data_IF_790450955564
#
_entry.id   IF_790450955564
#
_cell.length_a   1.000
_cell.length_b   1.000
_cell.length_c   1.000
_cell.angle_alpha   90.00
_cell.angle_beta   90.00
_cell.angle_gamma   90.00
#
_symmetry.space_group_name_H-M   'P 1'
#
loop_
_entity.id
_entity.type
_entity.pdbx_description
1 polymer ?
#
# COMPACT_ATOMS: atom_id res chain seq x y z
N UNK A 1 -21.86 -28.45 16.02
CA UNK A 1 -20.81 -29.38 16.25
C UNK A 1 -20.09 -27.61 15.85
N UNK A 2 -18.88 -27.73 16.44
CA UNK A 2 -17.90 -26.88 16.16
C UNK A 2 -17.07 -26.75 15.00
N UNK A 3 -17.25 -26.25 13.72
CA UNK A 3 -16.84 -26.83 12.16
C UNK A 3 -15.59 -26.06 12.84
N UNK A 4 -14.52 -26.88 12.75
CA UNK A 4 -12.84 -26.44 13.15
C UNK A 4 -12.58 -26.19 11.75
N UNK A 5 -12.78 -24.56 11.95
CA UNK A 5 -11.95 -24.31 10.21
C UNK A 5 -10.65 -24.37 9.66
N UNK A 6 -9.87 -25.29 8.81
CA UNK A 6 -8.95 -25.32 8.51
C UNK A 6 -7.99 -24.68 8.36
N UNK A 7 -6.71 -24.54 9.09
CA UNK A 7 -5.82 -23.26 9.31
C UNK A 7 -5.31 -23.22 7.51
N UNK A 8 -5.36 -21.69 7.81
CA UNK A 8 -4.13 -21.20 6.41
C UNK A 8 -2.89 -20.94 6.55
N UNK A 9 -2.06 -21.46 5.78
CA UNK A 9 -0.83 -21.10 5.84
C UNK A 9 -0.37 -19.66 5.50
N UNK A 10 0.60 -19.21 5.85
CA UNK A 10 1.58 -18.30 5.46
C UNK A 10 2.23 -18.63 4.93
N UNK A 11 3.27 -18.43 3.57
CA UNK A 11 4.02 -19.47 3.40
C UNK A 11 5.10 -18.71 1.67
N UNK A 12 4.86 -17.11 2.07
CA UNK A 12 5.57 -15.98 1.56
C UNK A 12 4.88 -14.86 2.25
N UNK A 13 5.62 -13.90 2.09
CA UNK A 13 5.62 -12.26 2.59
C UNK A 13 6.73 -11.84 1.50
N UNK A 14 6.27 -10.42 1.45
CA UNK A 14 6.58 -9.02 0.86
C UNK A 14 6.51 -8.16 1.63
N UNK A 15 7.44 -6.91 1.84
CA UNK A 15 7.01 -5.65 2.24
C UNK A 15 8.19 -4.79 1.41
N UNK A 16 7.59 -3.10 1.77
CA UNK A 16 8.30 -2.08 1.75
C UNK A 16 7.61 -1.19 3.17
N UNK A 17 9.14 -1.27 3.70
CA UNK A 17 8.73 -0.41 4.81
C UNK A 17 10.04 1.02 4.74
N UNK A 18 9.49 2.07 5.73
CA UNK A 18 10.87 2.92 5.86
C UNK A 18 11.61 2.66 6.17
N UNK A 19 13.34 3.08 6.04
CA UNK A 19 14.54 2.89 6.40
C UNK A 19 15.18 2.22 5.81
N UNK A 20 14.57 1.93 4.37
CA UNK A 20 15.34 0.60 3.74
C UNK A 20 14.68 -0.43 3.44
N UNK A 21 14.09 -0.86 4.40
CA UNK A 21 13.24 -2.28 4.78
C UNK A 21 12.49 -2.88 3.30
N UNK A 22 13.36 -3.82 2.51
CA UNK A 22 12.83 -4.13 1.79
C UNK A 22 11.91 -5.54 1.74
N UNK A 23 12.66 -6.11 2.58
CA UNK A 23 12.66 -8.07 3.30
C UNK A 23 11.53 -8.22 4.76
N UNK A 24 10.99 -9.14 4.91
CA UNK A 24 11.09 -9.55 5.69
C UNK A 24 11.74 -9.67 7.25
N UNK A 25 12.71 -10.14 6.66
CA UNK A 25 14.22 -10.06 7.93
C UNK A 25 15.08 -8.75 7.97
N UNK A 26 14.76 -7.74 7.52
CA UNK A 26 15.04 -6.62 7.36
C UNK A 26 14.33 -5.85 8.50
N UNK A 27 12.97 -6.19 8.05
CA UNK A 27 11.81 -5.12 9.14
C UNK A 27 11.80 -6.03 10.33
N UNK A 28 12.04 -7.26 10.49
CA UNK A 28 12.64 -8.04 11.84
C UNK A 28 13.61 -7.45 12.36
N UNK A 29 14.48 -7.25 11.55
CA UNK A 29 15.88 -6.47 11.97
C UNK A 29 15.65 -5.34 12.63
N UNK A 30 14.87 -4.11 11.95
CA UNK A 30 14.41 -3.19 12.34
C UNK A 30 13.82 -2.92 13.93
N UNK A 31 12.60 -3.75 14.04
CA UNK A 31 12.06 -4.06 15.00
C UNK A 31 12.63 -4.60 16.45
N UNK A 32 13.66 -5.52 16.46
CA UNK A 32 14.23 -5.78 17.13
C UNK A 32 15.63 -5.11 17.57
N UNK A 33 16.51 -3.89 16.54
CA UNK A 33 16.97 -3.40 17.44
C UNK A 33 16.14 -1.88 18.00
N UNK A 34 15.07 -1.62 17.45
CA UNK A 34 14.36 -0.66 18.33
C UNK A 34 15.40 0.50 17.50
N UNK A 35 15.68 0.94 16.43
CA UNK A 35 15.94 1.80 15.72
C UNK A 35 14.59 2.90 15.47
N UNK A 36 14.89 4.52 15.99
CA UNK A 36 13.62 5.09 15.28
C UNK A 36 14.27 6.09 14.20
N UNK A 37 13.28 5.56 13.15
CA UNK A 37 13.34 5.35 11.28
C UNK A 37 12.89 6.85 11.12
N UNK A 38 12.48 7.68 12.16
CA UNK A 38 11.55 9.25 11.83
C UNK A 38 12.18 9.66 10.98
N UNK A 39 11.46 10.51 9.83
CA UNK A 39 12.00 11.08 9.02
C UNK A 39 11.07 12.44 8.64
N UNK A 40 11.87 13.50 8.17
CA UNK A 40 11.21 14.92 7.65
C UNK A 40 10.01 14.36 6.42
N UNK A 41 9.03 14.94 6.11
CA UNK A 41 8.32 14.54 4.48
C UNK A 41 9.29 14.84 3.65
N UNK A 42 9.52 13.95 2.71
CA UNK A 42 10.50 13.65 1.52
C UNK A 42 10.43 15.33 0.59
N UNK A 43 11.31 16.06 0.50
CA UNK A 43 11.23 16.96 -0.36
C UNK A 43 10.58 17.10 -2.14
N UNK A 44 10.52 15.75 -2.12
CA UNK A 44 10.45 15.69 -4.03
C UNK A 44 8.98 15.31 -3.83
N UNK A 45 7.70 14.89 -2.57
CA UNK A 45 6.65 15.08 -2.55
C UNK A 45 5.48 16.29 -2.96
N UNK A 46 5.98 17.46 -2.49
CA UNK A 46 5.19 18.48 -2.42
C UNK A 46 5.85 19.91 -2.07
N UNK A 47 5.66 20.94 -1.88
CA UNK A 47 6.34 22.26 -1.02
C UNK A 47 5.31 22.59 -0.23
N UNK A 48 6.91 22.15 0.79
CA UNK A 48 6.36 21.79 1.96
C UNK A 48 5.84 23.04 2.54
N UNK A 49 6.92 23.99 2.85
CA UNK A 49 6.73 25.03 3.55
C UNK A 49 5.04 26.08 3.42
N UNK A 50 4.22 25.65 1.98
CA UNK A 50 3.68 26.52 0.82
C UNK A 50 2.18 25.66 2.02
N UNK A 51 2.24 24.48 2.79
CA UNK A 51 1.38 24.07 3.50
C UNK A 51 1.47 23.42 5.24
N UNK A 52 2.63 23.66 5.37
CA UNK A 52 2.91 23.65 7.03
C UNK A 52 2.57 25.17 7.65
N UNK A 53 2.29 25.27 9.01
CA UNK A 53 2.07 25.79 9.89
C UNK A 53 2.39 24.83 11.52
N UNK A 54 3.73 25.57 12.48
CA UNK A 54 3.16 24.48 13.15
C UNK A 54 2.36 25.08 14.59
N UNK A 55 1.26 25.88 14.41
CA UNK A 55 0.56 26.22 15.00
C UNK A 55 -0.47 25.52 14.67
N UNK A 56 -1.20 24.33 15.56
CA UNK A 56 -2.26 23.76 15.59
C UNK A 56 -3.87 24.23 14.94
N UNK A 57 -4.22 24.04 14.21
CA UNK A 57 -5.87 24.29 14.25
C UNK A 57 -5.98 25.72 12.69
N UNK A 58 -4.86 25.92 12.66
CA UNK A 58 -4.42 27.21 11.55
C UNK A 58 -5.17 26.27 10.22
N UNK A 59 -5.97 26.64 9.66
CA UNK A 59 -7.44 26.03 8.43
C UNK A 59 -6.37 25.97 7.19
N UNK A 60 -6.21 24.35 6.58
CA UNK A 60 -5.47 24.66 5.42
C UNK A 60 -3.72 24.28 5.10
N UNK A 61 -3.13 24.27 6.42
CA UNK A 61 -2.30 23.91 6.72
C UNK A 61 -2.19 22.68 7.65
N UNK A 62 -1.17 21.70 7.92
CA UNK A 62 -0.62 20.71 8.56
C UNK A 62 0.32 21.27 9.46
N UNK A 63 0.39 20.86 10.90
CA UNK A 63 1.21 20.94 11.65
C UNK A 63 2.57 19.93 12.23
N UNK A 64 2.49 18.49 11.24
CA UNK A 64 3.31 17.58 11.22
C UNK A 64 4.57 18.31 10.39
N UNK A 65 5.31 17.95 10.47
CA UNK A 65 6.66 17.94 9.67
C UNK A 65 7.44 16.27 9.60
N UNK A 66 7.10 15.52 10.32
CA UNK A 66 7.88 14.27 10.40
C UNK A 66 6.87 13.02 10.26
N UNK A 67 7.26 11.85 9.73
CA UNK A 67 6.29 10.54 9.79
C UNK A 67 7.54 9.59 9.14
N UNK A 68 7.21 8.71 8.63
CA UNK A 68 7.97 7.32 8.39
C UNK A 68 7.76 7.34 6.51
N UNK A 69 8.58 7.86 6.52
CA UNK A 69 7.91 7.58 4.49
C UNK A 69 9.21 6.84 3.90
N UNK A 70 8.73 6.19 2.91
CA UNK A 70 9.25 5.17 1.48
C UNK A 70 9.97 6.35 1.20
N UNK A 71 11.63 5.90 0.76
CA UNK A 71 12.26 6.59 -0.25
C UNK A 71 11.89 6.00 -1.34
N UNK A 72 12.46 6.11 -2.63
CA UNK A 72 12.33 5.64 -4.19
C UNK A 72 10.78 5.43 -4.82
N UNK A 73 9.98 5.90 -4.36
CA UNK A 73 8.79 5.49 -4.52
C UNK A 73 8.08 5.80 -5.95
N UNK A 74 9.30 6.73 -7.17
CA UNK A 74 9.17 7.21 -8.55
C UNK A 74 10.00 5.89 -9.32
N UNK A 75 10.81 4.98 -8.66
CA UNK A 75 11.41 3.81 -8.89
C UNK A 75 10.30 2.59 -9.72
N UNK A 76 10.51 2.04 -10.53
CA UNK A 76 10.12 1.25 -11.60
C UNK A 76 10.50 0.28 -12.19
N UNK A 77 10.45 -0.59 -12.79
CA UNK A 77 10.79 -1.19 -13.94
C UNK A 77 9.84 -1.61 -15.10
N UNK A 78 9.07 -0.58 -15.78
CA UNK A 78 7.95 -1.34 -16.94
C UNK A 78 8.14 -2.24 -17.95
N UNK A 79 10.04 -1.92 -17.73
CA UNK A 79 9.74 -3.53 -19.11
C UNK A 79 9.49 -4.77 -18.67
N UNK A 80 9.70 -4.86 -17.13
CA UNK A 80 10.07 -6.11 -16.29
C UNK A 80 8.32 -6.31 -16.38
N UNK A 81 7.13 -5.45 -15.97
CA UNK A 81 5.68 -5.77 -16.16
C UNK A 81 5.14 -5.34 -17.36
N UNK A 82 5.78 -5.69 -18.69
CA UNK A 82 6.07 -5.22 -20.19
C UNK A 82 4.22 -4.22 -20.27
N UNK A 83 4.96 -2.82 -19.51
CA UNK A 83 4.39 -1.96 -18.98
C UNK A 83 5.16 -1.32 -20.42
N UNK A 84 4.18 0.02 -20.93
CA UNK A 84 5.01 1.25 -21.95
C UNK A 84 5.46 2.33 -20.60
N UNK A 85 6.24 3.44 -20.93
CA UNK A 85 7.14 4.06 -20.26
C UNK A 85 5.93 4.78 -19.85
N UNK A 86 4.63 5.54 -20.75
CA UNK A 86 3.85 6.67 -20.90
C UNK A 86 3.03 6.04 -19.74
N UNK A 87 2.77 4.43 -20.00
CA UNK A 87 1.56 3.75 -18.99
C UNK A 87 2.00 3.88 -17.69
N UNK A 88 3.38 3.44 -17.64
CA UNK A 88 3.65 3.57 -16.09
C UNK A 88 3.99 4.52 -15.30
N UNK A 89 4.49 6.21 -15.97
CA UNK A 89 4.74 6.83 -15.51
C UNK A 89 3.07 7.72 -14.78
N UNK A 90 1.61 7.23 -15.66
CA UNK A 90 0.37 7.67 -15.32
C UNK A 90 -0.19 7.07 -14.62
N UNK A 91 0.65 5.62 -14.00
CA UNK A 91 0.14 4.83 -13.00
C UNK A 91 0.28 5.30 -11.92
N UNK A 92 -0.61 5.18 -10.48
CA UNK A 92 -0.14 5.26 -8.98
C UNK A 92 0.81 4.84 -8.95
N UNK A 93 1.92 5.17 -7.64
CA UNK A 93 3.00 4.62 -7.39
C UNK A 93 2.76 3.89 -6.63
N UNK A 94 1.40 2.87 -5.80
CA UNK A 94 0.84 2.37 -5.12
C UNK A 94 0.67 1.26 -5.39
N UNK A 95 -0.18 1.46 -6.91
CA UNK A 95 0.04 -0.02 -8.42
C UNK A 95 1.07 -0.23 -8.43
N UNK A 96 1.47 0.08 -8.65
CA UNK A 96 3.10 -0.06 -9.20
C UNK A 96 4.32 -0.78 -7.97
N UNK A 97 4.00 -0.01 -6.67
CA UNK A 97 4.29 -0.79 -5.55
C UNK A 97 4.41 -2.48 -5.22
N UNK A 98 2.60 -2.19 -5.49
CA UNK A 98 2.14 -3.60 -5.20
C UNK A 98 2.22 -4.15 -6.39
N UNK A 99 2.89 -4.35 -7.79
CA UNK A 99 3.13 -4.85 -8.45
C UNK A 99 4.44 -5.95 -7.99
N UNK A 100 5.26 -5.13 -7.67
CA UNK A 100 6.36 -5.46 -7.23
C UNK A 100 6.85 -6.18 -5.84
N UNK A 101 6.21 -6.23 -4.92
CA UNK A 101 5.86 -6.48 -3.39
C UNK A 101 4.89 -8.02 -3.46
N UNK A 102 4.23 -8.16 -4.33
CA UNK A 102 3.52 -9.01 -5.46
C UNK A 102 4.40 -10.10 -5.92
N UNK A 103 5.34 -9.59 -6.74
CA UNK A 103 6.22 -10.82 -7.23
C UNK A 103 7.11 -11.19 -6.34
N UNK A 104 8.05 -10.72 -5.73
CA UNK A 104 8.58 -10.54 -4.62
C UNK A 104 7.91 -11.38 -3.72
N UNK A 105 6.70 -11.15 -3.38
CA UNK A 105 6.29 -12.04 -2.16
C UNK A 105 6.15 -13.78 -2.90
N UNK A 106 5.78 -13.82 -4.29
CA UNK A 106 5.74 -15.17 -4.58
C UNK A 106 7.22 -15.98 -4.89
N UNK A 107 8.20 -15.15 -4.89
CA UNK A 107 9.56 -15.50 -5.07
C UNK A 107 9.96 -15.90 -3.62
N UNK A 108 9.46 -15.34 -2.65
CA UNK A 108 9.68 -15.56 -0.83
C UNK A 108 9.57 -16.75 -0.67
N UNK A 109 7.83 -17.02 -1.18
CA UNK A 109 7.20 -18.35 -1.16
C UNK A 109 8.43 -19.59 -2.27
N UNK A 110 8.78 -19.28 -2.79
CA UNK A 110 9.69 -20.44 -3.31
C UNK A 110 8.31 -20.63 -4.74
N UNK A 111 7.73 -19.08 -5.57
CA UNK A 111 6.53 -20.02 -6.31
C UNK A 111 6.79 -18.89 -7.45
N UNK A 112 7.02 -19.77 -8.85
CA UNK A 112 7.32 -19.21 -9.79
C UNK A 112 6.17 -18.62 -10.19
N UNK A 113 5.92 -17.29 -10.64
CA UNK A 113 4.77 -16.69 -11.05
C UNK A 113 3.85 -17.55 -12.52
N UNK A 114 4.52 -17.50 -13.19
CA UNK A 114 4.87 -19.01 -14.42
C UNK A 114 3.70 -20.00 -13.84
N UNK A 115 3.81 -20.64 -13.02
CA UNK A 115 3.11 -21.96 -12.77
C UNK A 115 2.14 -21.64 -12.00
N UNK A 116 1.49 -20.73 -11.80
CA UNK A 116 0.11 -20.08 -11.97
C UNK A 116 -1.15 -19.59 -12.85
N UNK A 117 -0.35 -19.57 -13.77
CA UNK A 117 -1.01 -19.14 -14.99
C UNK A 117 -2.56 -20.35 -15.06
N UNK A 118 -3.41 -19.57 -15.53
CA UNK A 118 -4.86 -20.54 -16.05
C UNK A 118 -5.57 -20.55 -14.58
N UNK A 119 -4.36 -20.71 -13.48
CA UNK A 119 -5.16 -21.37 -12.03
C UNK A 119 -6.01 -19.62 -11.22
N UNK A 120 -6.63 -20.45 -9.76
CA UNK A 120 -7.26 -19.48 -9.21
C UNK A 120 -6.67 -18.88 -7.84
N UNK A 121 -5.67 -18.23 -8.37
CA UNK A 121 -4.68 -16.88 -7.35
C UNK A 121 -5.66 -15.81 -7.39
N UNK A 122 -6.64 -15.87 -6.00
CA UNK A 122 -7.41 -14.96 -5.41
C UNK A 122 -6.14 -13.17 -5.40
N UNK A 123 -6.45 -12.43 -5.53
CA UNK A 123 -5.88 -11.21 -4.84
C UNK A 123 -6.78 -10.03 -4.28
N UNK A 124 -6.33 -9.50 -3.16
CA UNK A 124 -7.25 -8.85 -2.01
C UNK A 124 -6.32 -8.22 -1.93
N UNK A 125 -6.52 -6.81 -1.79
CA UNK A 125 -5.52 -5.37 -1.54
C UNK A 125 -6.54 -4.50 -1.09
N UNK A 126 -5.94 -4.10 0.12
CA UNK A 126 -6.10 -2.96 0.76
C UNK A 126 -5.55 -1.64 0.76
N UNK A 127 -6.21 -0.87 -0.05
CA UNK A 127 -5.95 0.78 -0.74
C UNK A 127 -6.97 1.85 -0.22
N UNK A 128 -6.37 3.03 0.49
CA UNK A 128 -6.81 3.86 0.97
C UNK A 128 -7.25 5.18 0.23
N UNK A 129 -5.63 5.38 -0.08
CA UNK A 129 -5.26 6.53 -0.36
C UNK A 129 -5.71 6.66 -2.17
N UNK A 130 -5.90 7.76 -3.12
CA UNK A 130 -5.69 8.16 -4.62
C UNK A 130 -5.45 9.31 -4.79
N UNK A 131 -4.38 9.98 -3.78
CA UNK A 131 -3.90 11.14 -4.19
C UNK A 131 -3.25 11.59 -5.83
N UNK A 132 -2.39 10.53 -6.10
CA UNK A 132 -1.81 10.39 -7.24
C UNK A 132 -2.91 10.48 -8.83
N UNK A 133 -3.75 9.89 -8.42
CA UNK A 133 -5.10 9.35 -9.47
C UNK A 133 -5.69 10.80 -9.10
N UNK A 134 -6.03 11.65 -8.18
CA UNK A 134 -7.20 12.54 -8.16
C UNK A 134 -6.85 13.88 -8.82
N UNK A 135 -5.03 14.10 -8.61
CA UNK A 135 -4.47 14.93 -9.26
C UNK A 135 -4.40 15.44 -10.38
N UNK A 136 -4.42 14.25 -10.97
CA UNK A 136 -3.72 13.60 -12.64
C UNK A 136 -5.55 13.90 -12.93
N UNK A 137 -6.66 13.51 -12.68
CA UNK A 137 -8.02 13.56 -12.97
C UNK A 137 -8.80 14.45 -12.71
N UNK A 138 -8.57 15.53 -11.71
CA UNK A 138 -8.87 16.71 -11.17
C UNK A 138 -7.74 17.79 -11.84
N UNK A 139 -7.07 17.38 -12.72
CA UNK A 139 -6.36 18.56 -13.59
C UNK A 139 -6.78 19.63 -13.93
N UNK A 140 -6.60 20.83 -13.75
CA UNK A 140 -6.93 22.45 -14.22
C UNK A 140 -6.88 22.31 -15.76
N UNK A 141 -5.97 21.38 -16.71
CA UNK A 141 -6.45 20.89 -17.90
C UNK A 141 -7.22 19.55 -18.39
N UNK A 142 -7.81 19.97 -18.65
CA UNK A 142 -8.22 18.60 -19.15
C UNK A 142 -7.89 17.50 -20.84
N UNK A 143 -6.92 19.06 -21.38
CA UNK A 143 -6.18 18.02 -22.21
C UNK A 143 -5.03 16.94 -21.49
N UNK A 144 -5.20 16.88 -20.71
CA UNK A 144 -3.99 16.25 -19.74
C UNK A 144 -4.43 15.02 -19.73
N UNK A 145 -5.92 14.60 -19.24
CA UNK A 145 -6.57 13.41 -19.02
C UNK A 145 -6.71 12.71 -20.10
N UNK A 146 -5.80 11.57 -20.48
CA UNK A 146 -5.87 10.73 -21.09
C UNK A 146 -6.44 9.31 -20.87
N UNK A 147 -6.30 7.82 -21.78
CA UNK A 147 -6.57 6.98 -21.47
C UNK A 147 -5.81 6.49 -20.54
N UNK A 148 -4.41 6.40 -20.13
CA UNK A 148 -3.77 6.04 -18.66
C UNK A 148 -3.80 6.32 -17.52
N UNK A 149 -4.68 8.33 -17.52
CA UNK A 149 -4.75 8.91 -16.41
C UNK A 149 -6.47 8.05 -15.88
N UNK A 150 -7.10 8.02 -16.92
CA UNK A 150 -8.23 7.51 -16.31
C UNK A 150 -8.37 6.09 -16.07
N UNK A 151 -7.12 4.83 -16.62
CA UNK A 151 -6.65 3.84 -16.09
C UNK A 151 -6.23 3.59 -14.92
N UNK A 152 -5.10 5.05 -14.57
CA UNK A 152 -4.97 5.20 -13.35
C UNK A 152 -5.92 5.16 -11.94
N UNK A 153 -7.14 6.15 -12.26
CA UNK A 153 -8.00 6.45 -11.25
C UNK A 153 -8.69 5.34 -11.10
N UNK A 154 -8.65 3.88 -11.35
CA UNK A 154 -9.65 3.62 -10.93
C UNK A 154 -8.60 2.35 -10.41
N UNK A 155 -9.02 2.19 -8.88
CA UNK A 155 -8.47 2.26 -7.92
C UNK A 155 -8.88 0.12 -7.67
N UNK A 156 -9.69 -0.12 -8.09
CA UNK A 156 -9.88 -1.72 -8.13
C UNK A 156 -9.05 -2.39 -9.64
N UNK A 157 -8.51 -1.61 -10.63
CA UNK A 157 -7.55 -2.01 -11.00
C UNK A 157 -6.15 -2.63 -10.38
N UNK A 158 -5.86 -2.37 -9.28
CA UNK A 158 -4.82 -2.32 -8.59
C UNK A 158 -4.75 -3.97 -8.19
N UNK A 159 -5.75 -5.07 -7.40
CA UNK A 159 -5.98 -6.49 -7.95
C UNK A 159 -6.09 -6.93 -9.27
N UNK A 160 -6.38 -6.09 -9.79
CA UNK A 160 -7.14 -6.54 -11.18
C UNK A 160 -5.40 -6.62 -12.21
N UNK A 161 -4.91 -5.69 -12.13
CA UNK A 161 -3.19 -6.08 -12.93
C UNK A 161 -2.46 -7.22 -12.05
N UNK A 162 -2.14 -7.59 -10.71
CA UNK A 162 -1.86 -8.87 -10.13
C UNK A 162 -2.47 -10.27 -10.61
N UNK A 163 -3.97 -10.00 -10.92
CA UNK A 163 -4.47 -11.18 -11.58
C UNK A 163 -4.28 -11.02 -13.16
N UNK A 164 -3.65 -10.18 -13.88
CA UNK A 164 -3.51 -10.11 -14.98
C UNK A 164 -2.32 -10.25 -15.59
N UNK A 165 -1.48 -9.73 -14.59
CA UNK A 165 0.37 -10.24 -14.92
C UNK A 165 0.68 -12.16 -14.42
N UNK A 166 -0.44 -12.38 -13.14
CA UNK A 166 -0.15 -13.98 -13.53
C UNK A 166 -1.31 -14.81 -13.77
N UNK A 167 -1.86 -14.27 -15.15
CA UNK A 167 -2.80 -14.82 -15.72
C UNK A 167 -3.81 -15.91 -14.83
N UNK A 168 -4.56 -15.15 -14.27
CA UNK A 168 -5.04 -15.86 -12.98
C UNK A 168 -7.11 -15.57 -12.87
N UNK A 169 -7.16 -16.71 -12.79
CA UNK A 169 -8.62 -16.65 -12.82
C UNK A 169 -9.55 -16.64 -11.72
N UNK A 170 -9.16 -16.71 -10.33
CA UNK A 170 -9.39 -16.62 -8.95
C UNK A 170 -9.83 -14.93 -8.78
N UNK A 171 -10.88 -14.66 -7.93
CA UNK A 171 -11.20 -12.97 -7.16
C UNK A 171 -10.11 -12.10 -6.83
N UNK A 172 -10.55 -10.73 -8.38
CA UNK A 172 -9.81 -9.70 -7.84
C UNK A 172 -10.64 -8.82 -7.03
N UNK A 173 -10.21 -8.27 -5.83
CA UNK A 173 -10.71 -7.55 -4.91
C UNK A 173 -9.69 -6.22 -4.30
N UNK A 174 -9.92 -5.10 -4.72
CA UNK A 174 -9.50 -3.92 -4.23
C UNK A 174 -10.27 -3.50 -3.18
N UNK A 175 -10.37 -3.14 -2.02
CA UNK A 175 -11.11 -2.68 -1.08
C UNK A 175 -10.39 -1.54 0.01
N UNK A 176 -11.53 -0.89 0.58
CA UNK A 176 -11.41 0.50 1.43
C UNK A 176 -12.32 -0.01 2.88
N UNK A 177 -11.54 0.16 3.30
CA UNK A 177 -12.20 0.24 5.05
C UNK A 177 -11.28 0.63 6.24
N UNK A 178 -10.54 2.11 5.07
CA UNK A 178 -10.03 2.99 5.96
C UNK A 178 -8.80 1.87 6.53
N UNK A 179 -8.29 2.36 7.79
CA UNK A 179 -7.13 1.75 8.55
C UNK A 179 -7.22 0.19 8.84
N UNK A 180 -8.05 -0.54 8.80
CA UNK A 180 -8.66 -2.09 8.75
C UNK A 180 -8.71 -2.78 7.33
N UNK A 181 -8.73 -2.12 6.55
CA UNK A 181 -8.49 -2.48 4.62
C UNK A 181 -7.67 -3.58 4.80
N UNK A 182 -6.38 -3.86 5.30
CA UNK A 182 -5.30 -4.77 5.28
C UNK A 182 -5.80 -6.42 5.56
N UNK A 183 -6.03 -6.00 7.11
CA UNK A 183 -6.60 -7.04 8.22
C UNK A 183 -8.08 -7.97 6.89
N UNK A 184 -8.87 -6.82 6.74
CA UNK A 184 -10.24 -7.35 6.27
C UNK A 184 -10.01 -7.87 4.55
N UNK A 185 -8.60 -7.74 3.85
CA UNK A 185 -8.31 -8.06 2.79
C UNK A 185 -7.52 -9.67 2.87
N UNK A 186 -6.80 -9.66 4.21
CA UNK A 186 -6.49 -11.23 4.67
C UNK A 186 -7.56 -11.79 5.45
N UNK A 187 -8.79 -11.79 5.78
CA UNK A 187 -10.16 -11.89 6.52
C UNK A 187 -10.39 -13.03 4.82
N UNK A 188 -11.34 -11.60 3.62
CA UNK A 188 -11.36 -12.14 2.73
C UNK A 188 -10.69 -13.72 2.12
N UNK A 189 -9.56 -13.36 1.99
CA UNK A 189 -8.47 -14.32 1.63
C UNK A 189 -8.76 -15.55 1.78
N UNK A 190 -8.76 -15.12 3.05
CA UNK A 190 -8.88 -16.94 4.31
C UNK A 190 -10.38 -17.37 3.97
N UNK A 191 -11.34 -16.58 3.52
CA UNK A 191 -12.91 -16.99 3.20
C UNK A 191 -12.98 -17.58 1.69
N UNK A 192 -11.95 -16.77 0.81
CA UNK A 192 -11.64 -17.36 -0.51
C UNK A 192 -11.32 -19.06 -1.30
N UNK A 193 -9.92 -18.86 0.00
CA UNK A 193 -9.30 -20.15 0.66
C UNK A 193 -10.16 -21.27 0.95
N UNK A 194 -10.85 -21.02 2.19
CA UNK A 194 -12.01 -22.27 2.48
C UNK A 194 -12.73 -22.33 1.82
N UNK A 195 -13.32 -21.46 0.96
CA UNK A 195 -14.45 -22.02 0.16
C UNK A 195 -14.17 -22.54 -1.13
N UNK A 196 -13.22 -22.81 -1.26
CA UNK A 196 -12.59 -23.05 -2.96
C UNK A 196 -12.60 -22.43 -4.01
N UNK A 197 -12.54 -20.68 -3.91
CA UNK A 197 -12.55 -20.17 -4.85
C UNK A 197 -11.47 -19.50 -5.29
N UNK A 198 -10.47 -19.57 -4.43
CA UNK A 198 -9.23 -19.55 -4.71
C UNK A 198 -8.09 -20.67 -4.40
N UNK A 199 -7.32 -21.44 -5.22
CA UNK A 199 -6.18 -22.06 -4.65
C UNK A 199 -4.69 -22.11 -4.03
N UNK A 200 -4.58 -20.60 -4.14
CA UNK A 200 -3.58 -19.56 -3.81
C UNK A 200 -3.98 -17.92 -3.65
N UNK A 201 -3.86 -17.39 -2.21
CA UNK A 201 -4.07 -16.21 -2.26
C UNK A 201 -2.84 -15.10 -2.00
N UNK A 202 -2.90 -14.13 -2.74
CA UNK A 202 -2.03 -12.92 -2.28
C UNK A 202 -3.16 -12.04 -1.57
N UNK A 203 -2.87 -11.79 -0.15
CA UNK A 203 -3.64 -10.44 0.19
C UNK A 203 -2.48 -9.77 1.06
N UNK A 204 -3.41 -8.20 1.31
CA UNK A 204 -2.04 -7.57 2.30
C UNK A 204 -2.83 -5.91 1.78
N UNK A 205 -2.01 -5.04 1.63
CA UNK A 205 -2.42 -3.50 1.64
C UNK A 205 -1.17 -2.51 1.21
N UNK A 206 -1.68 -1.47 0.69
CA UNK A 206 -0.54 -0.35 0.45
C UNK A 206 -0.80 1.42 1.29
N UNK A 207 0.04 1.80 1.64
CA UNK A 207 -0.30 3.42 1.60
C UNK A 207 0.64 4.28 1.79
N UNK A 208 0.49 5.12 0.26
CA UNK A 208 1.26 6.47 0.32
C UNK A 208 0.86 7.73 0.44
N UNK A 209 1.64 8.62 0.92
CA UNK A 209 0.79 10.04 0.87
C UNK A 209 1.59 10.83 0.47
N UNK A 210 1.04 10.90 -1.44
CA UNK A 210 1.09 11.61 -2.53
C UNK A 210 0.98 13.31 -2.77
N UNK A 211 0.08 13.84 -1.66
CA UNK A 211 -0.07 15.03 -1.79
C UNK A 211 -0.76 15.37 -0.36
N UNK A 212 -0.62 16.65 -0.08
CA UNK A 212 -0.35 17.16 1.24
C UNK A 212 -2.06 17.50 2.09
N UNK A 213 -2.97 17.42 1.34
CA UNK A 213 -4.79 17.83 1.51
C UNK A 213 -5.02 16.74 2.41
N UNK A 214 -4.64 14.92 2.33
CA UNK A 214 -4.65 14.09 3.41
C UNK A 214 -4.09 14.11 4.81
N UNK A 215 -2.90 15.11 4.50
CA UNK A 215 -2.32 15.10 5.74
C UNK A 215 -2.82 16.41 6.48
N UNK A 216 -3.20 17.34 5.48
CA UNK A 216 -4.19 18.30 6.12
C UNK A 216 -5.47 17.94 6.90
N UNK A 217 -6.17 17.47 5.56
CA UNK A 217 -7.25 16.90 6.57
C UNK A 217 -7.19 15.88 7.70
N UNK A 218 -6.36 15.36 8.26
CA UNK A 218 -5.99 14.38 9.28
C UNK A 218 -5.53 15.52 10.24
N UNK A 219 -4.43 16.49 10.10
CA UNK A 219 -4.02 17.82 10.87
C UNK A 219 -4.94 18.17 11.56
N UNK A 220 -6.43 18.33 10.61
CA UNK A 220 -7.69 19.64 11.08
C UNK A 220 -8.43 18.45 12.08
N UNK A 221 -8.33 17.10 12.03
CA UNK A 221 -8.47 16.25 13.06
C UNK A 221 -8.22 16.69 14.09
N UNK A 222 -6.81 17.19 14.20
CA UNK A 222 -6.06 16.42 15.29
C UNK A 222 -5.99 15.80 15.98
N UNK A 223 -5.79 14.57 15.00
CA UNK A 223 -5.40 13.20 14.73
C UNK A 223 -3.83 12.76 14.95
N UNK A 224 -3.16 13.59 14.46
CA UNK A 224 -1.99 13.39 14.25
C UNK A 224 -0.87 13.73 15.20
N UNK A 225 0.12 13.08 16.09
CA UNK A 225 1.27 13.14 17.02
C UNK A 225 2.40 14.93 16.38
N UNK A 226 2.10 15.85 17.13
CA UNK A 226 2.86 16.71 16.40
C UNK A 226 4.57 16.51 16.15
N UNK A 227 4.79 15.17 17.13
CA UNK A 227 6.32 15.03 16.93
C UNK A 227 6.51 14.09 15.67
N UNK A 228 5.37 13.19 15.48
CA UNK A 228 5.64 12.45 14.17
C UNK A 228 5.32 10.87 14.82
N UNK A 229 5.39 10.63 16.30
CA UNK A 229 5.47 9.89 17.10
C UNK A 229 4.16 9.14 17.71
N UNK A 230 4.21 7.88 17.58
CA UNK A 230 3.17 6.82 18.55
C UNK A 230 4.13 6.70 19.45
N UNK A 231 2.71 6.94 20.84
CA UNK A 231 3.45 7.11 22.08
C UNK A 231 1.87 6.13 22.86
N UNK A 232 1.89 4.89 22.43
CA UNK A 232 0.78 4.14 22.68
C UNK A 232 1.19 3.55 23.86
N UNK A 233 0.03 3.97 24.92
CA UNK A 233 -0.66 3.60 25.93
C UNK A 233 0.50 4.53 27.03
N UNK A 234 1.43 5.58 26.34
CA UNK A 234 1.45 6.05 27.19
C UNK A 234 0.97 7.61 27.44
N UNK A 235 1.00 8.07 28.76
CA UNK A 235 0.54 9.17 29.47
C UNK A 235 0.68 10.56 28.61
N UNK A 236 1.57 10.94 27.90
CA UNK A 236 2.01 11.79 26.77
C UNK A 236 1.23 11.48 25.38
N UNK A 237 0.68 10.37 25.34
CA UNK A 237 0.04 10.40 23.62
C UNK A 237 -0.63 11.23 23.26
N UNK A 238 -0.73 12.09 22.24
CA UNK A 238 -1.17 13.07 21.65
C UNK A 238 -0.85 12.92 20.34
N UNK A 239 -1.72 11.60 19.75
CA UNK A 239 -2.15 11.07 18.60
C UNK A 239 -1.31 10.06 18.07
N UNK A 240 -1.32 10.07 16.23
CA UNK A 240 -0.29 8.84 15.86
C UNK A 240 0.76 9.53 14.67
N UNK A 241 1.74 8.61 14.45
CA UNK A 241 2.78 9.03 13.27
C UNK A 241 2.23 8.66 12.41
N UNK A 242 2.05 9.40 11.01
CA UNK A 242 1.79 8.99 9.84
C UNK A 242 3.16 8.03 9.18
N UNK A 243 2.46 6.90 8.44
CA UNK A 243 3.75 6.08 7.76
C UNK A 243 3.31 5.85 6.85
N UNK A 244 3.84 5.83 5.68
CA UNK A 244 4.46 4.61 4.63
C UNK A 244 4.33 3.03 4.47
N UNK A 245 3.45 2.37 3.71
CA UNK A 245 4.20 1.08 3.56
C UNK A 245 3.69 0.11 2.33
N UNK A 246 4.19 -0.79 2.09
CA UNK A 246 3.22 -2.36 1.60
C UNK A 246 3.95 -3.65 1.96
N UNK A 247 2.95 -4.68 2.56
CA UNK A 247 2.79 -5.76 3.17
C UNK A 247 1.92 -6.48 2.25
N UNK A 248 2.42 -8.00 1.23
CA UNK A 248 1.38 -8.75 0.96
C UNK A 248 1.75 -10.09 2.07
N UNK A 249 0.99 -10.68 1.61
CA UNK A 249 1.04 -12.46 2.23
C UNK A 249 0.61 -12.76 1.34
N UNK A 250 1.72 -14.01 0.89
CA UNK A 250 0.60 -14.68 0.07
C UNK A 250 0.46 -16.25 1.25
N UNK A 251 -0.72 -16.68 0.95
CA UNK A 251 -1.10 -18.24 1.63
C UNK A 251 -1.97 -19.20 0.51
N UNK A 252 -1.79 -20.44 1.36
CA UNK A 252 -2.14 -21.70 0.60
C UNK A 252 -3.53 -22.38 1.41
N UNK A 253 -4.34 -23.20 1.20
CA UNK A 253 -5.36 -24.12 1.90
C UNK A 253 -4.37 -25.19 2.54
N UNK A 254 -3.98 -25.59 3.54
CA UNK A 254 -3.14 -26.23 4.36
C UNK A 254 -3.86 -27.53 3.67
#
# INVERSE_FOLDING_TARGET
>A
GNIQKEPIAIIGMGCRYPGGVRTPEEFWHLLSSGEDILSDIPNDRWDFEAHFDPEITVPGKMYVRKGYYLDDIDQFDPQFFGLSPREAESLDPQQRLVMEVSWETLENAGIAPSSLKGGKTGVFVGQYWDDYSSQRIYSTDNREIDRYAQLSALRGLTAGRICHLLDSHGPAIQLDTACSSSSLAVHLACLSLRNGESDLALAGGVSLVLAPEHLIGICQMNALSPDGRCKTFDASADGFGQGEGCLLYTSDAA
#
